data_IF_538785427644
#
_entry.id   IF_538785427644
#
_cell.length_a   1.000
_cell.length_b   1.000
_cell.length_c   1.000
_cell.angle_alpha   90.00
_cell.angle_beta   90.00
_cell.angle_gamma   90.00
#
_symmetry.space_group_name_H-M   'P 1'
#
loop_
_entity.id
_entity.type
_entity.pdbx_description
1 polymer ?
#
# COMPACT_ATOMS: atom_id res chain seq x y z
N UNK A 1 -35.19 7.41 -21.08
CA UNK A 1 -33.92 7.98 -19.80
C UNK A 1 -32.80 8.24 -21.39
N UNK A 2 -32.80 9.79 -21.22
CA UNK A 2 -31.45 9.74 -22.35
C UNK A 2 -30.13 8.37 -22.07
N UNK A 3 -29.61 9.01 -23.46
CA UNK A 3 -28.18 7.88 -23.45
C UNK A 3 -26.93 8.72 -22.89
N UNK A 4 -26.50 7.28 -21.59
CA UNK A 4 -24.80 8.36 -21.28
C UNK A 4 -24.39 9.29 -22.25
N UNK A 5 -24.34 9.30 -23.69
CA UNK A 5 -23.62 10.63 -24.60
C UNK A 5 -24.27 11.88 -24.74
N UNK A 6 -25.79 12.10 -24.20
CA UNK A 6 -26.71 13.04 -23.92
C UNK A 6 -26.94 13.65 -22.63
N UNK A 7 -25.64 13.04 -21.33
CA UNK A 7 -26.16 13.17 -20.21
C UNK A 7 -24.40 14.04 -19.52
N UNK A 8 -23.58 13.25 -20.22
CA UNK A 8 -22.21 13.88 -20.01
C UNK A 8 -21.14 15.04 -20.87
N UNK A 9 -20.94 16.45 -20.75
CA UNK A 9 -20.63 16.90 -22.07
C UNK A 9 -18.94 16.51 -22.03
N UNK A 10 -19.17 15.76 -23.41
CA UNK A 10 -17.84 15.26 -23.94
C UNK A 10 -17.56 15.96 -25.06
N UNK A 11 -16.31 16.13 -25.57
CA UNK A 11 -15.78 16.71 -26.84
C UNK A 11 -16.61 16.00 -27.76
N UNK A 12 -17.15 16.66 -28.96
CA UNK A 12 -17.87 15.92 -30.14
C UNK A 12 -17.34 16.21 -31.13
N UNK A 13 -16.33 15.11 -31.77
CA UNK A 13 -15.60 15.75 -33.12
C UNK A 13 -16.63 15.21 -34.14
N UNK A 14 -16.87 16.85 -35.44
CA UNK A 14 -17.02 16.21 -36.38
C UNK A 14 -16.25 15.46 -37.39
N UNK A 15 -15.81 14.32 -37.79
CA UNK A 15 -15.15 13.31 -38.77
C UNK A 15 -15.30 14.32 -40.15
N UNK A 16 -14.92 15.62 -40.43
CA UNK A 16 -14.12 15.49 -41.94
C UNK A 16 -13.06 14.14 -42.03
N UNK A 17 -13.72 13.79 -43.63
CA UNK A 17 -12.92 12.54 -43.89
C UNK A 17 -11.12 12.26 -43.65
N UNK A 18 -10.80 12.50 -42.64
CA UNK A 18 -9.11 12.65 -42.22
C UNK A 18 -8.85 11.89 -41.49
N UNK A 19 -10.04 11.02 -40.88
CA UNK A 19 -9.76 10.22 -39.43
C UNK A 19 -9.66 9.20 -39.75
N UNK A 20 -9.05 7.65 -40.38
CA UNK A 20 -9.49 6.58 -40.56
C UNK A 20 -10.08 5.84 -39.33
N UNK A 21 -11.09 5.47 -39.25
CA UNK A 21 -11.31 4.48 -38.05
C UNK A 21 -12.88 5.26 -36.96
N UNK A 22 -12.66 6.37 -37.19
CA UNK A 22 -13.69 6.74 -36.22
C UNK A 22 -15.24 7.21 -37.21
N UNK A 23 -16.04 6.48 -36.30
CA UNK A 23 -17.52 7.12 -37.03
C UNK A 23 -18.38 8.58 -36.59
N UNK A 24 -18.69 9.15 -37.19
CA UNK A 24 -19.65 10.34 -37.03
C UNK A 24 -20.53 9.91 -35.86
N UNK A 25 -20.29 10.93 -35.00
CA UNK A 25 -21.17 10.99 -33.66
C UNK A 25 -20.19 9.94 -32.28
N UNK A 26 -18.92 9.99 -32.45
CA UNK A 26 -18.59 9.35 -30.83
C UNK A 26 -17.84 10.53 -30.75
N UNK A 27 -17.90 10.32 -28.83
CA UNK A 27 -17.24 11.27 -28.00
C UNK A 27 -15.55 10.67 -28.35
N UNK A 28 -14.95 11.93 -28.01
CA UNK A 28 -13.41 11.62 -27.99
C UNK A 28 -12.39 12.82 -27.12
N UNK A 29 -11.42 12.11 -26.51
CA UNK A 29 -10.57 12.98 -25.71
C UNK A 29 -10.13 14.16 -27.14
N UNK A 30 -9.84 14.97 -25.68
CA UNK A 30 -9.10 16.39 -26.50
C UNK A 30 -7.69 16.14 -27.01
N UNK A 31 -7.22 14.93 -26.08
CA UNK A 31 -5.69 14.31 -27.22
C UNK A 31 -5.83 13.78 -28.55
N UNK A 32 -6.85 13.38 -28.82
CA UNK A 32 -7.52 12.38 -29.95
C UNK A 32 -8.24 13.94 -31.23
N UNK A 33 -8.66 14.95 -30.37
CA UNK A 33 -8.89 16.29 -31.44
C UNK A 33 -7.64 17.05 -31.84
N UNK A 34 -6.66 16.66 -30.74
CA UNK A 34 -5.14 17.76 -30.97
C UNK A 34 -4.62 16.67 -32.02
N UNK A 35 -4.15 15.47 -31.81
CA UNK A 35 -3.69 14.41 -32.83
C UNK A 35 -4.11 14.48 -33.82
N UNK A 36 -5.15 14.63 -34.70
CA UNK A 36 -5.66 14.32 -35.88
C UNK A 36 -6.33 15.82 -36.24
N UNK A 37 -6.17 16.55 -35.48
CA UNK A 37 -6.62 18.50 -35.91
C UNK A 37 -8.29 18.26 -36.54
N UNK A 38 -9.06 18.05 -35.19
CA UNK A 38 -10.48 17.09 -35.94
C UNK A 38 -11.49 18.02 -34.57
N UNK A 39 -11.18 19.43 -34.84
CA UNK A 39 -12.09 20.26 -33.81
C UNK A 39 -13.52 20.69 -34.43
N UNK A 40 -14.70 21.00 -33.66
CA UNK A 40 -15.79 21.34 -33.87
C UNK A 40 -15.83 22.50 -33.50
N UNK A 41 -16.48 23.75 -33.44
CA UNK A 41 -16.57 24.91 -33.09
C UNK A 41 -16.99 24.94 -31.57
N UNK A 42 -18.25 23.90 -31.43
CA UNK A 42 -18.34 23.86 -29.47
C UNK A 42 -17.31 22.82 -29.30
N UNK A 43 -16.38 22.44 -29.68
CA UNK A 43 -14.95 21.71 -28.76
C UNK A 43 -14.42 22.49 -28.54
N UNK A 44 -13.78 23.58 -29.44
CA UNK A 44 -13.20 24.80 -28.99
C UNK A 44 -13.75 25.45 -28.41
N UNK A 45 -14.93 25.60 -28.16
CA UNK A 45 -15.50 26.96 -26.93
C UNK A 45 -15.04 25.78 -25.44
N UNK A 46 -15.30 24.48 -25.27
CA UNK A 46 -14.95 23.90 -23.99
C UNK A 46 -13.60 24.08 -24.22
N UNK A 47 -12.70 23.59 -25.02
CA UNK A 47 -11.12 23.72 -24.90
C UNK A 47 -10.28 24.60 -24.38
N UNK A 48 -11.57 26.52 -24.32
CA UNK A 48 -11.13 27.30 -23.92
C UNK A 48 -11.59 27.41 -22.79
N UNK A 49 -12.31 27.12 -22.77
CA UNK A 49 -12.82 27.37 -20.89
C UNK A 49 -12.52 26.61 -19.73
N UNK A 50 -12.71 26.69 -18.57
CA UNK A 50 -11.70 26.86 -17.24
C UNK A 50 -12.69 26.02 -16.91
N UNK A 51 -14.33 25.50 -16.62
CA UNK A 51 -14.28 24.53 -15.73
C UNK A 51 -16.06 23.66 -16.22
N UNK A 52 -16.84 22.53 -15.57
CA UNK A 52 -17.47 21.61 -15.78
C UNK A 52 -18.98 22.35 -15.53
N UNK A 53 -19.95 21.65 -16.24
CA UNK A 53 -21.65 21.95 -15.99
C UNK A 53 -22.57 20.64 -15.68
N UNK A 54 -23.29 21.30 -14.51
CA UNK A 54 -24.29 20.59 -14.13
C UNK A 54 -25.71 21.55 -14.16
N UNK A 55 -27.01 20.22 -15.03
CA UNK A 55 -28.33 21.05 -15.24
C UNK A 55 -28.69 20.95 -13.44
N UNK A 56 -29.09 22.03 -13.45
CA UNK A 56 -30.20 22.51 -12.48
C UNK A 56 -31.77 22.34 -13.05
N UNK A 57 -32.67 21.60 -12.39
CA UNK A 57 -34.39 21.56 -12.34
C UNK A 57 -35.08 22.94 -12.03
N UNK A 58 -34.71 23.09 -10.98
CA UNK A 58 -35.41 24.44 -9.86
C UNK A 58 -34.68 24.53 -8.90
N UNK A 59 -34.70 26.19 -8.52
CA UNK A 59 -34.44 26.48 -7.55
C UNK A 59 -35.68 27.45 -6.83
N UNK A 60 -35.00 26.83 -5.12
CA UNK A 60 -36.27 27.70 -4.04
C UNK A 60 -34.82 28.44 -3.40
N UNK A 61 -35.40 29.63 -2.97
CA UNK A 61 -34.50 30.28 -2.42
C UNK A 61 -35.02 30.85 -0.97
N UNK A 62 -34.40 30.47 -0.24
CA UNK A 62 -35.15 30.33 1.68
C UNK A 62 -33.86 31.20 2.09
N UNK A 63 -34.32 32.36 3.11
CA UNK A 63 -33.04 32.58 3.67
C UNK A 63 -33.38 32.11 4.78
N UNK A 64 -32.05 31.69 5.29
CA UNK A 64 -31.84 31.22 6.80
C UNK A 64 -31.04 32.03 7.50
N UNK A 65 -32.06 32.34 9.14
CA UNK A 65 -31.67 33.13 10.02
C UNK A 65 -30.16 33.23 10.56
N UNK A 66 -29.49 31.87 10.34
CA UNK A 66 -28.25 31.54 10.86
C UNK A 66 -27.64 30.69 9.74
N UNK A 67 -25.89 30.98 9.73
CA UNK A 67 -24.96 30.34 8.92
C UNK A 67 -25.16 28.61 9.26
N UNK A 68 -25.29 27.68 8.11
CA UNK A 68 -24.82 26.04 8.30
C UNK A 68 -23.78 26.21 7.41
N UNK A 69 -23.12 25.06 7.89
CA UNK A 69 -21.76 24.38 7.26
C UNK A 69 -22.40 23.05 6.76
N UNK A 70 -22.51 22.82 5.49
CA UNK A 70 -22.08 21.15 4.83
C UNK A 70 -20.79 20.13 4.58
N UNK A 71 -20.87 19.33 5.01
CA UNK A 71 -19.56 18.75 4.42
C UNK A 71 -20.08 17.44 3.50
N UNK A 72 -19.71 17.39 2.32
CA UNK A 72 -20.04 16.15 1.78
C UNK A 72 -19.64 15.11 1.83
N UNK A 73 -19.16 13.99 2.16
CA UNK A 73 -18.96 12.46 2.75
C UNK A 73 -19.39 11.36 1.79
N UNK A 74 -18.85 11.08 0.98
CA UNK A 74 -19.14 9.89 -0.11
C UNK A 74 -18.27 9.02 0.62
N UNK A 75 -19.01 7.96 1.16
CA UNK A 75 -18.52 6.67 1.89
C UNK A 75 -19.51 5.72 1.74
N UNK A 76 -19.00 5.13 0.26
CA UNK A 76 -19.40 3.60 0.44
C UNK A 76 -19.09 2.11 -0.64
N UNK A 77 -18.94 1.04 0.05
CA UNK A 77 -19.01 0.15 -0.90
C UNK A 77 -17.71 -0.82 -2.03
N UNK A 78 -16.91 0.11 -2.05
CA UNK A 78 -15.53 -0.43 -2.49
C UNK A 78 -13.97 0.52 -1.81
N UNK A 79 -13.30 -0.34 -1.12
CA UNK A 79 -12.09 0.11 -0.26
C UNK A 79 -11.34 0.90 -2.37
N UNK A 80 -11.71 2.09 -2.52
CA UNK A 80 -10.93 2.53 -3.33
C UNK A 80 -10.16 3.55 -2.60
N UNK A 81 -8.33 3.25 -3.10
CA UNK A 81 -7.46 3.89 -2.75
C UNK A 81 -7.13 4.91 -3.86
N UNK A 82 -7.70 6.23 -3.36
CA UNK A 82 -7.41 7.04 -4.54
C UNK A 82 -6.46 7.88 -4.24
N UNK A 83 -5.29 7.73 -4.97
CA UNK A 83 -4.02 8.71 -5.32
C UNK A 83 -4.16 9.96 -5.39
N UNK A 84 -3.50 10.92 -4.65
CA UNK A 84 -3.10 12.81 -5.54
C UNK A 84 -3.49 13.08 -6.48
N UNK A 85 -3.11 12.09 -7.30
CA UNK A 85 -3.18 12.20 -9.07
C UNK A 85 -4.48 11.24 -9.65
N UNK A 86 -5.60 11.45 -8.47
CA UNK A 86 -6.63 11.08 -8.63
C UNK A 86 -7.14 9.54 -9.39
N UNK A 87 -5.88 8.73 -9.13
CA UNK A 87 -5.85 6.85 -9.54
C UNK A 87 -6.55 6.46 -8.36
N UNK A 88 -7.06 5.74 -9.16
CA UNK A 88 -8.44 4.41 -8.39
C UNK A 88 -7.76 3.35 -8.67
N UNK A 89 -7.28 2.51 -7.66
CA UNK A 89 -6.65 1.44 -7.32
C UNK A 89 -7.31 0.52 -6.68
N UNK A 90 -7.13 -1.08 -6.28
CA UNK A 90 -7.43 -2.07 -5.72
C UNK A 90 -6.81 -3.07 -5.37
N UNK A 91 -5.55 -2.91 -5.17
CA UNK A 91 -4.35 -3.77 -4.51
C UNK A 91 -4.64 -4.57 -3.31
N UNK A 92 -4.12 -5.76 -2.77
CA UNK A 92 -3.72 -6.50 -1.85
C UNK A 92 -3.02 -5.64 -0.83
N UNK A 93 -2.94 -5.75 0.35
CA UNK A 93 -2.53 -4.65 1.62
C UNK A 93 -1.92 -3.10 0.93
N UNK A 94 -0.88 -3.41 -0.06
CA UNK A 94 0.28 -2.35 -0.23
C UNK A 94 0.48 -2.38 -1.68
N UNK A 95 0.25 -3.16 -3.01
CA UNK A 95 0.93 -3.28 -3.74
C UNK A 95 0.95 -2.13 -5.11
N UNK A 96 2.05 -1.05 -5.37
CA UNK A 96 2.01 -0.21 -6.27
C UNK A 96 2.32 -0.56 -7.49
N UNK A 97 1.64 0.22 -8.97
CA UNK A 97 1.72 -0.32 -10.26
C UNK A 97 2.49 1.38 -10.97
N UNK A 98 3.35 0.68 -11.74
CA UNK A 98 3.37 1.65 -12.73
C UNK A 98 2.88 1.58 -13.94
N UNK A 99 1.26 2.41 -13.97
CA UNK A 99 0.72 1.99 -15.15
C UNK A 99 1.48 2.75 -16.60
N UNK A 100 2.64 3.07 -16.49
CA UNK A 100 2.88 3.76 -17.71
C UNK A 100 3.26 2.66 -18.82
N UNK A 101 3.89 1.57 -17.56
CA UNK A 101 4.56 0.12 -18.92
C UNK A 101 3.15 -0.64 -19.11
N UNK A 102 2.30 -1.39 -18.14
CA UNK A 102 1.22 -1.42 -18.31
C UNK A 102 -0.30 -0.52 -19.43
N UNK A 103 0.08 0.97 -19.81
CA UNK A 103 -0.42 1.12 -20.81
C UNK A 103 0.70 1.09 -21.98
N UNK A 104 1.35 0.78 -22.22
CA UNK A 104 2.50 1.20 -23.41
C UNK A 104 1.72 -0.53 -23.74
N UNK A 105 1.64 -1.41 -22.95
CA UNK A 105 0.98 -3.19 -23.39
C UNK A 105 -0.25 -3.35 -23.81
N UNK A 106 -1.37 -2.27 -23.71
CA UNK A 106 -3.19 -2.61 -24.02
C UNK A 106 -3.44 -1.95 -23.40
N UNK A 107 -4.07 -1.17 -21.55
CA UNK A 107 -4.48 -0.25 -21.03
C UNK A 107 -5.59 0.87 -21.55
N UNK A 108 -6.66 0.47 -21.55
CA UNK A 108 -7.37 1.32 -22.55
C UNK A 108 -7.21 2.84 -21.69
N UNK A 109 -7.70 3.89 -22.27
CA UNK A 109 -7.71 5.89 -22.06
C UNK A 109 -8.44 5.75 -20.28
N UNK A 110 -8.71 5.27 -20.32
CA UNK A 110 -9.81 5.47 -18.85
C UNK A 110 -9.40 4.43 -17.73
N UNK A 111 -8.32 4.16 -17.27
CA UNK A 111 -8.10 3.98 -16.04
C UNK A 111 -8.92 2.77 -14.94
N UNK A 112 -8.83 1.82 -15.75
CA UNK A 112 -8.74 0.70 -14.76
C UNK A 112 -7.57 -0.57 -15.38
N UNK A 113 -6.23 -1.01 -14.68
CA UNK A 113 -6.20 -2.54 -14.94
C UNK A 113 -6.94 -3.69 -13.57
N UNK A 114 -8.18 -3.85 -13.62
CA UNK A 114 -8.66 -4.38 -13.02
C UNK A 114 -8.55 -5.86 -12.58
N UNK A 115 -6.83 -6.52 -13.08
CA UNK A 115 -7.01 -8.12 -14.05
C UNK A 115 -5.19 -7.75 -13.95
N UNK A 116 -4.74 -7.77 -12.74
CA UNK A 116 -3.55 -7.26 -12.14
C UNK A 116 -3.37 -7.66 -10.49
N UNK A 117 -2.09 -7.87 -10.47
CA UNK A 117 -1.94 -9.06 -8.73
C UNK A 117 -0.56 -9.18 -8.96
N UNK A 118 -0.10 -9.76 -8.08
CA UNK A 118 1.48 -10.71 -8.02
C UNK A 118 0.73 -12.00 -8.24
N UNK A 119 1.29 -12.92 -8.87
CA UNK A 119 1.48 -14.33 -9.13
C UNK A 119 2.39 -15.19 -7.57
N UNK A 120 2.77 -14.50 -7.06
CA UNK A 120 3.97 -14.61 -5.99
C UNK A 120 4.77 -14.09 -5.10
N UNK A 121 4.86 -14.35 -4.14
CA UNK A 121 6.25 -13.17 -3.71
C UNK A 121 7.11 -14.29 -2.79
N UNK A 122 8.40 -14.04 -3.59
CA UNK A 122 9.62 -14.62 -2.30
C UNK A 122 10.62 -13.79 -1.64
N UNK A 123 10.46 -13.94 -0.78
CA UNK A 123 11.00 -12.83 0.41
C UNK A 123 12.28 -12.91 0.69
N UNK A 124 13.49 -12.10 0.67
CA UNK A 124 14.84 -12.09 0.86
C UNK A 124 15.06 -12.42 2.38
N UNK A 125 15.41 -13.14 3.10
CA UNK A 125 16.18 -12.93 4.55
C UNK A 125 16.96 -12.07 4.38
N UNK A 126 17.55 -11.01 4.89
CA UNK A 126 18.20 -9.61 4.91
C UNK A 126 19.28 -9.91 6.05
N UNK A 127 19.06 -9.74 7.68
CA UNK A 127 19.31 -10.38 8.22
C UNK A 127 20.16 -11.92 7.84
N UNK A 128 19.96 -13.00 7.69
CA UNK A 128 20.79 -13.79 7.87
C UNK A 128 21.69 -13.83 6.71
N UNK A 129 21.41 -13.05 5.53
CA UNK A 129 22.85 -12.66 4.08
C UNK A 129 23.86 -11.60 5.08
N UNK A 130 23.35 -10.57 5.90
CA UNK A 130 24.29 -9.79 6.44
C UNK A 130 25.11 -10.44 7.44
N UNK A 131 24.71 -11.35 8.34
CA UNK A 131 25.24 -12.05 9.13
C UNK A 131 25.98 -13.41 8.30
N UNK A 132 26.05 -13.79 7.55
CA UNK A 132 27.26 -14.78 6.71
C UNK A 132 28.00 -13.77 5.65
N UNK A 133 27.74 -13.21 5.56
CA UNK A 133 28.67 -12.32 4.97
C UNK A 133 29.91 -11.37 5.83
N UNK A 134 31.47 -11.41 4.59
CA UNK A 134 32.38 -10.98 5.27
C UNK A 134 32.96 -9.52 4.94
N UNK A 135 32.65 -9.41 3.76
CA UNK A 135 32.68 -8.30 2.70
C UNK A 135 31.52 -8.17 1.71
N UNK A 136 31.95 -6.66 1.75
CA UNK A 136 30.70 -6.00 0.78
C UNK A 136 30.47 -6.21 -0.88
N UNK A 137 31.55 -7.10 -1.24
CA UNK A 137 31.45 -7.66 -2.68
C UNK A 137 30.72 -8.94 -2.35
N UNK A 138 30.80 -10.18 -1.43
CA UNK A 138 30.65 -11.24 -1.02
C UNK A 138 28.78 -10.91 -1.02
N UNK A 139 28.36 -9.66 0.03
CA UNK A 139 27.31 -9.65 0.25
C UNK A 139 26.36 -9.63 -1.17
N UNK A 140 26.82 -8.98 -2.05
CA UNK A 140 26.50 -8.52 -2.84
C UNK A 140 26.22 -9.38 -4.09
N UNK A 141 27.18 -10.54 -4.08
CA UNK A 141 26.94 -12.05 -4.83
C UNK A 141 26.15 -13.02 -4.09
N UNK A 142 26.01 -12.91 -3.23
CA UNK A 142 25.25 -13.65 -2.19
C UNK A 142 23.54 -13.11 -2.76
N UNK A 143 23.39 -11.88 -2.55
CA UNK A 143 22.48 -11.34 -2.79
C UNK A 143 21.66 -11.33 -4.10
N UNK A 144 22.74 -11.43 -5.27
CA UNK A 144 22.22 -11.54 -6.80
C UNK A 144 21.87 -13.13 -6.74
N UNK A 145 22.48 -14.18 -6.06
CA UNK A 145 22.31 -15.42 -6.46
C UNK A 145 20.94 -16.16 -5.55
N UNK A 146 20.31 -15.24 -4.59
CA UNK A 146 19.19 -15.42 -3.99
C UNK A 146 18.21 -14.84 -4.73
N UNK A 147 18.32 -13.62 -5.39
CA UNK A 147 17.74 -12.98 -6.34
C UNK A 147 17.28 -13.91 -7.54
N UNK A 148 17.93 -14.61 -8.40
CA UNK A 148 18.11 -15.62 -9.41
C UNK A 148 17.74 -16.80 -8.91
N UNK A 149 17.70 -17.44 -7.50
CA UNK A 149 16.78 -18.16 -7.42
C UNK A 149 15.62 -17.95 -7.19
N UNK A 150 15.07 -16.40 -6.52
CA UNK A 150 13.63 -15.96 -6.51
C UNK A 150 13.02 -15.88 -7.98
N UNK A 151 13.80 -15.45 -8.90
CA UNK A 151 13.70 -15.29 -10.52
C UNK A 151 12.93 -16.47 -10.68
N UNK A 152 14.18 -17.90 -10.83
CA UNK A 152 13.72 -19.37 -11.05
C UNK A 152 12.59 -19.45 -10.32
N UNK A 153 12.24 -19.55 -8.86
CA UNK A 153 10.96 -19.77 -8.19
C UNK A 153 9.60 -19.28 -8.40
N UNK A 154 9.63 -18.27 -9.00
CA UNK A 154 8.45 -17.23 -9.67
C UNK A 154 8.35 -17.36 -11.04
N UNK A 155 9.33 -17.95 -11.95
CA UNK A 155 9.18 -18.18 -13.36
C UNK A 155 8.63 -19.69 -13.27
N UNK A 156 9.02 -20.53 -12.72
CA UNK A 156 8.22 -22.02 -12.19
C UNK A 156 6.91 -21.61 -11.77
N UNK A 157 6.86 -20.87 -10.73
CA UNK A 157 5.30 -20.62 -10.16
C UNK A 157 4.00 -20.05 -11.77
N UNK A 158 4.91 -19.51 -12.31
CA UNK A 158 4.78 -18.70 -13.74
C UNK A 158 3.39 -19.74 -14.44
N UNK A 159 4.51 -21.02 -15.49
CA UNK A 159 4.28 -21.51 -15.84
C UNK A 159 2.88 -22.39 -15.40
N UNK A 160 3.18 -23.00 -13.64
CA UNK A 160 2.05 -24.20 -13.14
C UNK A 160 1.15 -23.49 -13.40
N UNK A 161 0.96 -22.31 -12.50
CA UNK A 161 -0.67 -21.18 -12.83
C UNK A 161 -1.37 -21.42 -14.12
N UNK A 162 -0.43 -21.33 -14.97
CA UNK A 162 -0.62 -20.77 -16.19
C UNK A 162 -1.79 -22.27 -17.04
N UNK A 163 -0.56 -23.70 -17.00
CA UNK A 163 -0.86 -24.83 -16.86
C UNK A 163 -2.31 -25.01 -16.24
N UNK A 164 -2.11 -24.77 -14.88
CA UNK A 164 -3.77 -24.99 -14.16
C UNK A 164 -5.22 -24.11 -14.59
N UNK A 165 -4.73 -22.86 -15.12
CA UNK A 165 -5.78 -22.23 -15.46
C UNK A 165 -6.21 -22.79 -16.85
N UNK A 166 -5.16 -22.86 -17.50
CA UNK A 166 -5.87 -23.75 -19.17
C UNK A 166 -6.59 -24.80 -18.63
N UNK A 167 -6.71 -25.81 -17.99
CA UNK A 167 -7.33 -27.40 -17.38
C UNK A 167 -7.98 -26.90 -16.73
N UNK A 168 -8.64 -25.70 -16.34
CA UNK A 168 -10.12 -24.93 -15.64
C UNK A 168 -9.57 -25.20 -13.83
N UNK A 169 -8.38 -25.48 -13.53
CA UNK A 169 -8.21 -25.53 -12.32
C UNK A 169 -8.68 -24.49 -12.01
N UNK A 170 -8.83 -23.25 -12.08
CA UNK A 170 -8.94 -21.89 -11.66
C UNK A 170 -10.33 -21.03 -12.49
N UNK A 171 -11.38 -21.68 -12.71
CA UNK A 171 -12.07 -21.46 -13.32
C UNK A 171 -12.70 -19.79 -13.23
N UNK A 172 -12.70 -19.03 -11.88
CA UNK A 172 -13.13 -17.91 -11.91
C UNK A 172 -12.12 -16.98 -12.48
N UNK A 173 -10.64 -17.05 -11.97
CA UNK A 173 -9.41 -16.42 -12.98
C UNK A 173 -9.28 -16.83 -14.49
N UNK A 174 -9.53 -18.02 -15.52
CA UNK A 174 -9.78 -18.25 -16.32
C UNK A 174 -10.73 -17.04 -17.23
N UNK A 175 -12.09 -16.82 -16.34
CA UNK A 175 -13.24 -16.57 -16.74
C UNK A 175 -12.67 -14.96 -17.22
N UNK A 176 -12.27 -14.04 -15.69
CA UNK A 176 -12.07 -12.81 -15.76
C UNK A 176 -10.78 -12.53 -16.36
N UNK A 177 -9.47 -13.03 -16.73
CA UNK A 177 -8.60 -13.13 -17.16
C UNK A 177 -8.43 -13.58 -18.93
N UNK A 178 -9.82 -13.57 -19.22
CA UNK A 178 -9.92 -14.35 -20.86
C UNK A 178 -9.63 -13.20 -21.73
N UNK A 179 -9.73 -11.83 -21.47
CA UNK A 179 -9.04 -11.02 -22.20
C UNK A 179 -7.62 -10.59 -22.30
N UNK A 180 -7.20 -11.01 -21.47
CA UNK A 180 -5.58 -10.70 -21.10
C UNK A 180 -4.79 -11.95 -21.70
N UNK A 181 -5.60 -12.95 -21.40
CA UNK A 181 -5.24 -14.36 -22.84
C UNK A 181 -5.36 -14.15 -24.07
N UNK A 182 -6.72 -13.26 -24.78
CA UNK A 182 -6.99 -12.98 -25.94
C UNK A 182 -5.67 -12.12 -26.45
N UNK A 183 -5.13 -11.39 -25.45
CA UNK A 183 -4.58 -9.97 -25.96
C UNK A 183 -2.91 -10.68 -25.99
N UNK A 184 -3.08 -11.48 -25.37
CA UNK A 184 -1.16 -11.21 -24.78
C UNK A 184 -0.59 -13.39 -24.44
N UNK A 185 -1.62 -14.13 -24.59
CA UNK A 185 -1.58 -15.19 -25.30
C UNK A 185 -1.41 -15.98 -23.62
N UNK A 186 -1.08 -15.39 -22.97
CA UNK A 186 -1.20 -16.03 -21.13
C UNK A 186 -2.14 -15.01 -20.26
N UNK A 187 -2.75 -16.10 -19.78
CA UNK A 187 -4.22 -15.25 -18.58
C UNK A 187 -3.18 -14.22 -17.20
N UNK A 188 -1.97 -15.09 -16.94
CA UNK A 188 -1.11 -14.43 -15.47
C UNK A 188 -0.11 -12.85 -16.48
N UNK A 189 -0.33 -12.75 -17.98
CA UNK A 189 0.32 -11.83 -18.41
C UNK A 189 0.86 -10.35 -18.17
N UNK A 190 -0.45 -10.51 -16.82
CA UNK A 190 -0.47 -8.72 -16.56
C UNK A 190 -0.02 -9.19 -14.79
N UNK A 191 0.21 -10.07 -14.27
CA UNK A 191 0.32 -10.15 -12.35
C UNK A 191 2.46 -10.23 -12.70
N UNK A 192 2.34 -9.36 -11.51
CA UNK A 192 3.88 -9.38 -11.39
C UNK A 192 4.62 -10.59 -10.34
N UNK A 193 5.68 -10.93 -10.22
CA UNK A 193 6.76 -11.13 -10.04
C UNK A 193 7.17 -10.80 -8.93
N UNK A 194 7.59 -11.48 -7.60
CA UNK A 194 7.25 -10.14 -6.72
C UNK A 194 8.66 -10.88 -5.66
N UNK A 195 9.45 -9.68 -5.41
CA UNK A 195 10.56 -10.24 -4.78
C UNK A 195 10.95 -9.13 -3.97
N UNK A 196 10.54 -9.71 -2.32
CA UNK A 196 10.57 -8.74 -0.84
C UNK A 196 11.52 -9.34 -0.31
N UNK A 197 11.36 -7.93 0.68
CA UNK A 197 12.58 -8.08 1.87
C UNK A 197 12.00 -8.15 3.36
N UNK A 198 12.75 -8.91 4.46
CA UNK A 198 12.69 -8.72 5.42
C UNK A 198 13.65 -8.34 6.61
N UNK A 199 13.64 -7.55 7.58
CA UNK A 199 15.25 -6.91 8.74
C UNK A 199 16.02 -6.25 8.25
N UNK A 200 15.88 -5.54 7.65
CA UNK A 200 16.88 -4.55 6.83
C UNK A 200 17.96 -4.46 8.19
N UNK A 201 17.14 -3.51 9.37
CA UNK A 201 17.73 -3.18 10.85
C UNK A 201 18.78 -4.21 10.78
N UNK A 202 18.21 -5.41 11.28
CA UNK A 202 19.06 -6.64 11.88
C UNK A 202 19.87 -6.94 10.57
N UNK A 203 19.70 -7.05 9.51
CA UNK A 203 20.56 -7.06 8.74
C UNK A 203 22.14 -5.77 8.61
N UNK A 204 21.87 -4.42 8.79
CA UNK A 204 22.83 -3.63 9.41
C UNK A 204 23.69 -3.69 10.71
N UNK A 205 22.85 -4.46 11.41
CA UNK A 205 23.29 -4.64 12.76
C UNK A 205 23.70 -6.28 12.25
N UNK A 206 23.81 -7.27 11.96
CA UNK A 206 24.66 -8.17 12.01
C UNK A 206 25.87 -8.00 10.91
N UNK A 207 25.74 -6.83 9.74
CA UNK A 207 26.79 -6.72 8.73
C UNK A 207 27.59 -5.61 9.17
N UNK A 208 27.53 -4.72 9.33
CA UNK A 208 27.89 -3.28 9.85
C UNK A 208 27.89 -2.97 11.40
N UNK A 209 27.25 -4.14 12.53
CA UNK A 209 27.26 -3.90 13.62
C UNK A 209 26.43 -2.71 14.25
N UNK A 210 25.76 -2.11 13.13
CA UNK A 210 25.36 -0.71 13.32
C UNK A 210 23.85 -0.72 12.62
N UNK A 211 22.43 0.03 13.59
CA UNK A 211 21.62 0.05 13.71
C UNK A 211 21.49 1.04 11.86
N UNK A 212 19.85 0.47 11.24
CA UNK A 212 19.69 1.51 10.34
C UNK A 212 19.43 2.80 10.30
N UNK A 213 19.09 3.38 11.54
CA UNK A 213 19.12 4.59 11.62
C UNK A 213 20.65 5.20 11.91
N UNK A 214 21.46 4.51 11.82
CA UNK A 214 23.09 5.42 11.49
C UNK A 214 23.00 5.44 10.12
N UNK A 215 23.65 7.10 10.45
CA UNK A 215 23.80 7.76 8.68
C UNK A 215 24.07 6.49 7.49
N UNK A 216 25.21 6.38 8.03
CA UNK A 216 26.37 5.19 7.26
C UNK A 216 25.41 4.02 6.84
N UNK A 217 24.60 3.14 7.82
CA UNK A 217 23.59 1.69 7.52
C UNK A 217 22.47 2.35 6.32
N UNK A 218 21.57 3.18 6.68
CA UNK A 218 21.11 3.87 5.99
C UNK A 218 21.37 3.55 4.59
N UNK A 219 22.65 4.36 4.28
CA UNK A 219 23.47 4.78 2.98
C UNK A 219 23.85 3.01 2.21
N UNK A 220 24.00 2.40 3.31
CA UNK A 220 23.86 0.93 2.88
C UNK A 220 22.85 0.45 2.39
N UNK A 221 21.62 0.38 3.11
CA UNK A 221 20.38 0.37 3.18
C UNK A 221 19.98 0.81 1.77
N UNK A 222 19.89 1.81 1.51
CA UNK A 222 19.68 2.46 0.01
C UNK A 222 20.43 1.98 -1.20
N UNK A 223 21.97 1.89 -1.23
CA UNK A 223 22.59 0.70 -1.35
C UNK A 223 22.30 -0.83 -1.78
N UNK A 224 21.89 -1.00 -1.07
CA UNK A 224 21.07 -2.72 -1.18
C UNK A 224 20.08 -2.56 -2.24
N UNK A 225 18.93 -1.86 -1.93
CA UNK A 225 17.29 -1.55 -2.20
C UNK A 225 17.69 -1.13 -3.87
N UNK A 226 18.44 -0.48 -4.09
CA UNK A 226 19.38 -0.22 -5.60
C UNK A 226 19.23 -1.15 -6.31
N UNK A 227 20.65 -1.81 -5.83
CA UNK A 227 20.84 -3.19 -6.19
C UNK A 227 19.59 -4.31 -6.63
N UNK A 228 18.70 -4.00 -5.94
CA UNK A 228 17.78 -5.12 -5.84
C UNK A 228 17.12 -4.49 -7.25
N UNK A 229 16.24 -3.27 -7.13
CA UNK A 229 15.67 -2.25 -7.92
C UNK A 229 16.47 -2.70 -9.51
N UNK A 230 17.60 -2.56 -9.86
CA UNK A 230 18.69 -2.85 -11.00
C UNK A 230 17.88 -4.25 -11.65
N UNK A 231 18.47 -5.30 -10.81
CA UNK A 231 17.92 -7.26 -10.83
C UNK A 231 17.11 -6.96 -11.40
N UNK A 232 15.80 -6.74 -10.75
CA UNK A 232 14.85 -6.65 -11.10
C UNK A 232 14.21 -6.45 -11.97
N UNK A 233 14.74 -5.00 -12.86
CA UNK A 233 14.75 -4.20 -13.73
C UNK A 233 15.12 -5.69 -14.80
N UNK A 234 16.35 -5.88 -14.62
CA UNK A 234 17.38 -6.86 -15.41
C UNK A 234 15.92 -8.14 -15.64
N UNK A 235 15.49 -8.48 -15.03
CA UNK A 235 14.51 -9.71 -14.78
C UNK A 235 13.72 -9.29 -15.94
N UNK A 236 12.94 -8.40 -15.97
CA UNK A 236 11.71 -7.76 -16.43
C UNK A 236 12.20 -7.58 -18.15
N UNK A 237 13.05 -7.12 -18.58
CA UNK A 237 14.07 -7.51 -19.94
C UNK A 237 14.66 -8.98 -20.24
N UNK A 238 14.79 -9.72 -19.38
CA UNK A 238 15.72 -11.13 -20.00
C UNK A 238 14.17 -11.89 -19.82
N UNK A 239 13.01 -12.01 -18.93
CA UNK A 239 12.01 -12.92 -19.12
C UNK A 239 10.63 -12.40 -19.51
N UNK A 240 10.60 -10.46 -19.95
CA UNK A 240 9.69 -9.91 -20.29
C UNK A 240 8.18 -10.34 -19.55
N UNK A 241 8.14 -10.76 -18.60
CA UNK A 241 7.36 -10.74 -17.12
C UNK A 241 7.28 -9.54 -16.57
N UNK A 242 6.35 -9.17 -15.76
CA UNK A 242 6.49 -7.81 -14.95
C UNK A 242 7.22 -8.52 -13.31
N UNK A 243 7.75 -7.83 -12.72
CA UNK A 243 8.76 -7.79 -11.79
C UNK A 243 8.61 -6.69 -10.86
N UNK A 244 8.73 -6.60 -9.55
CA UNK A 244 8.46 -5.45 -8.21
C UNK A 244 9.38 -5.89 -7.06
N UNK A 245 9.43 -4.88 -6.95
CA UNK A 245 10.33 -5.10 -5.35
C UNK A 245 9.20 -4.68 -4.34
N UNK A 246 9.27 -5.43 -3.70
CA UNK A 246 7.83 -5.18 -2.31
C UNK A 246 8.80 -4.96 -0.74
N UNK A 247 7.95 -4.29 0.18
CA UNK A 247 8.18 -4.37 1.08
C UNK A 247 7.40 -5.29 1.83
N UNK A 248 7.41 -6.62 2.19
CA UNK A 248 6.89 -7.88 2.70
C UNK A 248 6.24 -7.32 4.13
N UNK A 249 4.61 -7.53 3.91
CA UNK A 249 4.38 -7.17 5.41
C UNK A 249 4.76 -8.52 6.38
N UNK A 250 5.13 -9.28 6.49
CA UNK A 250 5.74 -10.40 6.56
C UNK A 250 4.91 -10.83 8.26
N UNK A 251 4.06 -10.66 8.74
CA UNK A 251 2.89 -11.42 9.56
C UNK A 251 3.47 -12.49 10.58
N UNK A 252 3.42 -13.62 9.61
CA UNK A 252 3.92 -14.78 10.28
C UNK A 252 5.49 -15.23 9.69
N UNK A 253 5.94 -14.33 8.96
CA UNK A 253 7.66 -14.59 8.36
C UNK A 253 8.72 -13.94 8.97
N UNK A 254 8.16 -12.94 9.64
CA UNK A 254 9.14 -12.33 10.70
C UNK A 254 9.88 -13.03 12.20
N UNK A 255 8.64 -13.27 12.63
CA UNK A 255 8.84 -14.48 13.61
C UNK A 255 9.73 -15.61 13.53
N UNK A 256 9.00 -16.45 11.83
CA UNK A 256 9.38 -17.73 11.64
C UNK A 256 10.81 -17.67 11.49
N UNK A 257 11.18 -16.60 10.78
CA UNK A 257 12.72 -16.53 10.02
C UNK A 257 13.47 -16.25 10.93
N UNK A 258 13.17 -15.53 12.17
CA UNK A 258 13.91 -14.93 13.21
C UNK A 258 14.62 -16.29 14.31
N UNK A 259 13.26 -17.29 14.40
CA UNK A 259 13.42 -18.20 15.39
C UNK A 259 14.18 -19.21 14.30
N UNK A 260 14.41 -19.55 13.43
CA UNK A 260 14.97 -20.56 12.61
C UNK A 260 15.99 -20.08 12.50
N UNK A 261 16.62 -18.99 12.38
CA UNK A 261 17.73 -17.98 12.69
C UNK A 261 18.69 -18.15 13.82
N UNK A 262 18.18 -18.06 14.89
CA UNK A 262 18.11 -17.86 16.25
C UNK A 262 18.88 -19.56 16.46
N UNK A 263 18.33 -20.27 16.52
CA UNK A 263 18.16 -22.15 16.16
C UNK A 263 19.78 -22.43 15.87
N UNK A 264 20.16 -21.62 14.41
CA UNK A 264 20.85 -21.98 13.64
C UNK A 264 21.98 -21.42 14.09
N UNK A 265 22.40 -20.25 14.11
CA UNK A 265 23.00 -19.33 14.06
C UNK A 265 23.41 -18.54 15.46
N UNK A 266 23.66 -18.66 16.96
CA UNK A 266 22.97 -18.26 18.19
C UNK A 266 23.81 -16.94 18.18
N UNK A 267 24.57 -16.70 17.69
CA UNK A 267 24.91 -15.04 17.62
C UNK A 267 24.45 -14.21 16.65
N UNK A 268 23.68 -14.73 15.69
CA UNK A 268 22.45 -13.51 15.01
C UNK A 268 21.73 -12.88 16.07
N UNK A 269 22.23 -11.22 15.62
CA UNK A 269 21.42 -10.53 16.49
C UNK A 269 19.92 -10.29 15.66
N UNK A 270 18.74 -10.16 16.35
CA UNK A 270 17.67 -10.03 16.11
C UNK A 270 16.78 -9.22 16.85
N UNK A 271 15.20 -8.74 16.56
CA UNK A 271 14.63 -7.96 17.70
C UNK A 271 13.42 -8.83 18.33
N UNK A 272 13.25 -8.30 19.21
CA UNK A 272 12.61 -9.21 20.73
C UNK A 272 13.03 -9.60 21.52
N UNK A 273 12.44 -10.72 22.27
CA UNK A 273 12.92 -11.58 23.12
C UNK A 273 14.07 -12.82 22.77
N UNK A 274 14.52 -13.71 23.89
CA UNK A 274 15.03 -15.02 22.89
C UNK A 274 13.64 -15.69 22.74
N UNK A 275 12.63 -15.57 23.57
CA UNK A 275 11.37 -16.52 23.48
C UNK A 275 10.53 -15.84 22.56
N UNK A 276 10.62 -14.20 22.01
CA UNK A 276 9.89 -14.07 20.69
C UNK A 276 10.62 -13.18 19.89
N UNK A 277 11.44 -14.05 19.43
CA UNK A 277 12.67 -12.97 18.65
C UNK A 277 11.60 -13.15 16.94
N UNK A 278 12.19 -11.62 16.49
CA UNK A 278 11.44 -11.52 15.53
C UNK A 278 12.30 -10.67 14.58
N UNK A 279 12.27 -10.26 13.08
CA UNK A 279 12.40 -9.11 12.21
C UNK A 279 12.07 -7.89 12.01
N UNK A 280 12.52 -6.95 11.89
CA UNK A 280 12.17 -5.71 11.96
C UNK A 280 11.17 -5.37 10.42
N UNK A 281 10.18 -5.41 10.09
CA UNK A 281 9.98 -4.70 9.23
C UNK A 281 10.34 -4.48 8.11
N UNK A 282 10.46 -5.30 6.78
CA UNK A 282 11.16 -4.76 5.63
C UNK A 282 12.52 -4.01 5.78
N UNK A 283 11.86 -2.40 5.68
CA UNK A 283 12.93 -1.56 6.29
C UNK A 283 12.59 -0.30 6.86
N UNK A 284 11.70 -0.84 7.80
CA UNK A 284 10.99 -0.19 9.00
C UNK A 284 12.10 0.17 9.79
N UNK A 285 12.01 1.62 10.57
CA UNK A 285 12.58 1.49 11.85
C UNK A 285 12.11 0.44 12.41
N UNK A 286 12.93 0.00 13.78
CA UNK A 286 12.48 -0.64 15.32
C UNK A 286 11.06 0.31 15.53
N UNK A 287 9.98 -0.73 16.10
CA UNK A 287 8.95 -0.12 16.40
C UNK A 287 8.97 0.56 17.62
N UNK A 288 10.15 0.56 18.87
CA UNK A 288 10.73 1.01 20.00
C UNK A 288 11.92 2.64 19.70
N UNK A 289 11.81 3.04 18.51
CA UNK A 289 12.57 3.60 17.75
C UNK A 289 12.40 4.96 18.03
N UNK A 290 11.28 5.95 17.76
CA UNK A 290 10.89 7.15 17.65
C UNK A 290 9.52 7.12 18.35
N UNK A 291 8.74 8.72 19.06
CA UNK A 291 7.50 8.45 18.92
C UNK A 291 7.42 9.63 17.80
N UNK A 292 8.25 10.67 17.47
CA UNK A 292 8.27 11.82 16.03
C UNK A 292 7.94 11.25 15.04
N UNK A 293 6.87 11.58 14.63
CA UNK A 293 6.10 10.85 13.51
C UNK A 293 7.27 11.69 11.91
N UNK A 294 7.90 12.80 12.50
CA UNK A 294 8.53 13.42 11.37
C UNK A 294 10.01 13.00 11.14
N UNK A 295 10.42 12.43 12.00
CA UNK A 295 11.50 11.77 11.84
C UNK A 295 11.50 10.74 11.83
N UNK A 296 10.55 9.92 11.88
CA UNK A 296 10.36 8.39 11.23
C UNK A 296 10.05 8.76 9.76
N UNK A 297 9.44 9.75 8.84
CA UNK A 297 8.67 10.23 7.46
C UNK A 297 10.34 10.55 7.02
N UNK A 298 11.31 11.19 7.68
CA UNK A 298 12.47 11.85 7.61
C UNK A 298 13.56 11.05 6.89
N UNK A 299 13.29 9.58 8.33
CA UNK A 299 14.22 8.58 8.37
C UNK A 299 13.88 7.64 6.70
N UNK A 300 12.76 7.52 6.75
CA UNK A 300 11.67 6.19 5.64
C UNK A 300 11.90 6.81 4.42
N UNK A 301 11.93 8.55 3.81
CA UNK A 301 11.51 8.89 2.40
C UNK A 301 12.54 8.09 1.27
N UNK A 302 13.73 8.14 1.64
CA UNK A 302 14.68 8.06 0.69
C UNK A 302 14.54 6.49 0.72
N UNK A 303 13.54 5.13 1.57
CA UNK A 303 14.34 3.97 1.41
C UNK A 303 12.77 3.61 0.62
N UNK A 304 11.42 4.35 1.34
CA UNK A 304 10.29 3.86 0.39
C UNK A 304 10.48 3.84 -0.80
N UNK A 305 10.88 5.14 -0.96
CA UNK A 305 10.52 5.23 -3.13
C UNK A 305 11.48 4.65 -3.51
N UNK A 306 12.39 3.94 -2.97
CA UNK A 306 13.01 2.49 -3.52
C UNK A 306 12.20 1.44 -4.36
N UNK A 307 10.85 1.30 -3.03
CA UNK A 307 10.13 -0.03 -3.31
C UNK A 307 9.29 0.59 -4.65
N UNK A 308 9.52 -0.31 -5.88
CA UNK A 308 8.41 -0.58 -6.92
C UNK A 308 7.23 -1.00 -6.92
N UNK A 309 6.98 -2.05 -5.37
CA UNK A 309 5.68 -2.71 -5.66
C UNK A 309 5.35 -2.25 -4.25
N UNK A 310 4.99 -3.03 -3.45
CA UNK A 310 3.91 -2.65 -2.36
C UNK A 310 4.83 -1.70 -0.65
N UNK A 311 4.65 -0.79 -0.45
CA UNK A 311 5.09 -0.38 0.72
C UNK A 311 4.32 0.47 1.53
N UNK A 312 4.42 0.83 2.63
CA UNK A 312 3.55 1.63 3.62
C UNK A 312 4.36 2.11 4.64
N UNK A 313 3.98 3.45 5.35
CA UNK A 313 4.96 3.64 6.30
C UNK A 313 3.55 3.95 7.27
N UNK A 314 3.85 2.86 8.76
CA UNK A 314 2.64 3.41 9.65
C UNK A 314 3.48 4.32 11.03
N UNK A 315 2.41 5.57 10.77
CA UNK A 315 2.55 6.24 11.74
C UNK A 315 1.54 6.33 12.96
N UNK A 316 2.05 5.65 13.75
CA UNK A 316 0.86 5.30 15.20
C UNK A 316 1.27 6.45 15.86
N UNK A 317 -0.22 7.13 16.56
CA UNK A 317 -0.76 8.01 16.96
C UNK A 317 -1.02 7.46 18.33
N UNK A 318 -1.50 8.15 19.90
CA UNK A 318 -1.46 7.95 20.94
C UNK A 318 -3.05 7.63 20.87
N UNK A 319 -3.99 8.54 20.91
CA UNK A 319 -5.53 8.65 21.26
C UNK A 319 -5.92 9.27 19.47
N UNK A 320 -7.57 8.85 19.58
CA UNK A 320 -8.19 9.43 18.57
C UNK A 320 -7.82 10.77 18.17
N UNK A 321 -7.64 11.17 17.20
CA UNK A 321 -7.85 12.51 16.33
C UNK A 321 -9.05 13.27 16.37
N UNK A 322 -9.76 13.94 17.13
CA UNK A 322 -10.90 14.31 17.14
C UNK A 322 -11.46 15.63 16.40
N UNK A 323 -10.17 16.49 16.47
CA UNK A 323 -10.01 17.33 15.11
C UNK A 323 -9.69 17.12 13.55
N UNK A 324 -10.94 16.91 12.59
CA UNK A 324 -10.31 16.67 11.39
C UNK A 324 -9.69 17.53 10.84
N UNK A 325 -9.47 18.49 10.97
CA UNK A 325 -8.63 19.98 10.88
C UNK A 325 -7.01 19.56 11.07
N UNK A 326 -6.71 18.87 12.03
CA UNK A 326 -5.66 18.56 12.51
C UNK A 326 -4.99 17.51 11.50
N UNK A 327 -6.23 16.47 11.16
CA UNK A 327 -5.81 15.20 10.45
C UNK A 327 -5.31 16.01 9.08
N UNK A 328 -6.51 16.63 8.57
CA UNK A 328 -6.26 17.57 7.13
C UNK A 328 -4.90 18.17 6.99
N UNK A 329 -4.37 18.89 8.03
CA UNK A 329 -3.31 19.88 8.27
C UNK A 329 -1.59 18.66 8.22
N UNK A 330 -2.11 17.68 8.69
CA UNK A 330 -0.76 16.53 8.93
C UNK A 330 -0.88 15.76 7.80
N UNK A 331 -1.95 15.86 7.26
CA UNK A 331 -2.03 15.28 5.46
C UNK A 331 -1.39 15.61 4.84
N UNK A 332 -1.20 17.35 4.93
CA UNK A 332 -1.17 18.27 3.97
C UNK A 332 0.27 18.32 3.60
N UNK A 333 0.65 18.59 5.54
CA UNK A 333 2.34 18.16 5.91
C UNK A 333 3.17 17.53 5.16
N UNK A 334 2.71 16.29 4.91
CA UNK A 334 3.28 15.13 4.96
C UNK A 334 3.72 14.72 3.47
N UNK A 335 2.07 15.09 2.34
CA UNK A 335 2.43 15.53 1.32
C UNK A 335 3.09 16.07 0.60
N UNK A 336 3.16 17.40 0.89
CA UNK A 336 3.78 18.33 0.34
C UNK A 336 5.42 18.25 0.50
N UNK A 337 6.06 17.71 1.93
CA UNK A 337 7.33 17.84 2.33
C UNK A 337 8.15 16.29 1.84
N UNK A 338 7.35 15.07 1.64
CA UNK A 338 7.45 13.82 1.64
C UNK A 338 7.09 13.15 0.57
N UNK A 339 8.18 12.04 -0.42
CA UNK A 339 7.64 11.37 -1.46
C UNK A 339 6.97 10.38 -1.47
N UNK A 340 6.73 9.91 0.11
CA UNK A 340 6.38 8.47 0.26
C UNK A 340 5.13 8.28 -0.44
N UNK A 341 5.13 7.00 -0.93
CA UNK A 341 3.87 6.33 -1.79
C UNK A 341 2.72 5.75 -1.04
N UNK A 342 2.99 5.58 0.08
CA UNK A 342 1.81 4.98 0.67
C UNK A 342 2.17 5.24 2.46
N UNK A 343 1.48 5.68 3.22
CA UNK A 343 1.37 6.00 4.71
C UNK A 343 0.42 5.69 5.03
N UNK A 344 -0.29 5.36 6.92
CA UNK A 344 -1.31 5.00 7.25
C UNK A 344 -0.85 6.02 8.83
N UNK A 345 -1.86 6.28 8.91
CA UNK A 345 -1.98 7.25 10.36
C UNK A 345 -3.03 6.47 11.44
N UNK A 346 -2.28 5.68 12.25
CA UNK A 346 -3.15 4.62 13.28
C UNK A 346 -2.88 4.97 14.77
N UNK A 347 -4.39 5.25 15.08
CA UNK A 347 -4.71 5.87 16.55
C UNK A 347 -4.57 4.33 16.91
N UNK A 348 -4.21 4.99 18.45
CA UNK A 348 -4.47 3.58 19.42
C UNK A 348 -6.26 3.52 20.08
N UNK A 349 -6.37 2.33 20.48
CA UNK A 349 -8.14 2.12 20.37
C UNK A 349 -7.75 0.78 21.15
N UNK A 350 -8.40 0.81 22.27
CA UNK A 350 -8.46 -0.27 22.95
C UNK A 350 -10.24 -0.87 23.41
N UNK A 351 -10.39 -1.76 23.27
CA UNK A 351 -11.70 -2.78 23.63
C UNK A 351 -12.33 -3.04 24.28
N UNK A 352 -13.41 -3.18 24.43
CA UNK A 352 -14.42 -3.31 26.21
C UNK A 352 -15.18 -4.11 25.04
N UNK A 353 -15.21 -5.32 25.96
CA UNK A 353 -16.47 -6.12 25.54
C UNK A 353 -18.04 -6.07 25.90
N UNK A 354 -18.17 -4.71 26.66
CA UNK A 354 -19.34 -4.23 26.97
C UNK A 354 -19.25 -3.06 26.01
N UNK A 355 -18.49 -1.60 26.30
CA UNK A 355 -18.47 -0.56 26.09
C UNK A 355 -18.06 -0.45 24.51
N UNK A 356 -17.46 -1.09 23.78
CA UNK A 356 -16.78 -1.24 22.37
C UNK A 356 -15.40 -0.51 22.26
N UNK A 357 -15.56 0.15 21.82
CA UNK A 357 -14.01 1.10 21.09
C UNK A 357 -13.96 2.01 22.12
N UNK A 358 -12.71 2.02 22.92
CA UNK A 358 -12.37 3.34 23.33
C UNK A 358 -11.15 3.86 23.15
N UNK A 359 -10.51 4.98 22.83
CA UNK A 359 -10.47 5.83 22.49
C UNK A 359 -8.78 5.61 23.50
N UNK A 360 -7.66 5.21 23.34
CA UNK A 360 -6.16 5.12 23.39
C UNK A 360 -5.75 3.88 23.77
N UNK A 361 -4.78 3.73 24.88
CA UNK A 361 -4.40 2.64 25.25
C UNK A 361 -5.14 2.41 26.59
N UNK A 362 -5.36 1.57 26.81
CA UNK A 362 -6.30 0.97 28.37
C UNK A 362 -5.82 -0.35 28.70
N UNK A 363 -5.22 -0.73 29.92
CA UNK A 363 -5.06 -2.05 30.36
C UNK A 363 -6.81 -2.20 31.16
N UNK A 364 -7.37 -1.61 31.24
CA UNK A 364 -8.46 -1.98 32.45
C UNK A 364 -9.66 -0.45 31.63
N UNK A 365 -10.88 -1.08 31.46
CA UNK A 365 -11.89 -0.06 31.03
C UNK A 365 -11.94 1.12 31.85
N UNK A 366 -12.25 2.54 31.53
CA UNK A 366 -12.51 3.57 31.89
C UNK A 366 -13.47 3.74 32.72
N UNK A 367 -14.94 2.76 31.76
CA UNK A 367 -16.32 3.39 32.48
C UNK A 367 -16.33 2.57 33.40
N UNK A 368 -17.62 3.15 33.57
CA UNK A 368 -18.39 2.10 34.89
C UNK A 368 -18.67 0.54 34.58
N UNK A 369 -18.46 -0.43 35.20
CA UNK A 369 -19.20 -1.93 35.26
C UNK A 369 -20.11 -2.19 36.21
N UNK A 370 -21.20 -2.81 35.47
CA UNK A 370 -22.28 -3.65 36.60
C UNK A 370 -21.49 -5.24 36.85
N UNK A 371 -22.11 -5.80 38.43
CA UNK A 371 -20.99 -6.86 38.89
C UNK A 371 -21.68 -7.85 38.34
N UNK A 372 -22.71 -7.66 37.49
CA UNK A 372 -22.90 -9.44 36.06
C UNK A 372 -22.20 -8.78 35.04
N UNK A 373 -21.65 -7.90 34.62
CA UNK A 373 -20.60 -7.92 33.44
C UNK A 373 -19.09 -7.99 34.07
N UNK A 374 -18.78 -7.81 34.90
CA UNK A 374 -17.42 -8.11 35.86
C UNK A 374 -17.29 -9.42 35.99
N UNK A 375 -18.42 -10.06 36.68
CA UNK A 375 -18.63 -11.64 36.78
C UNK A 375 -18.08 -12.43 35.22
N UNK A 376 -19.09 -11.86 34.34
CA UNK A 376 -18.58 -12.35 32.87
C UNK A 376 -17.73 -12.51 31.80
N UNK A 377 -16.81 -11.28 32.27
CA UNK A 377 -16.31 -10.59 31.15
C UNK A 377 -14.47 -9.70 32.17
N UNK A 378 -14.53 -9.91 33.31
CA UNK A 378 -14.01 -9.09 34.53
C UNK A 378 -12.59 -10.69 34.11
N UNK A 379 -11.55 -9.98 34.47
CA UNK A 379 -10.08 -11.14 34.95
C UNK A 379 -9.72 -10.59 36.77
N UNK A 380 -9.92 -11.79 37.07
CA UNK A 380 -9.23 -11.67 38.70
C UNK A 380 -7.33 -11.46 38.19
N UNK A 381 -7.19 -10.12 39.26
CA UNK A 381 -5.53 -9.58 39.03
C UNK A 381 -5.72 -9.31 40.55
N UNK A 382 -4.42 -9.52 40.84
CA UNK A 382 -3.70 -8.96 42.11
C UNK A 382 -3.11 -7.42 41.84
N UNK A 383 -3.37 -6.32 42.20
CA UNK A 383 -3.06 -5.44 41.25
C UNK A 383 -2.31 -4.05 42.90
N UNK A 384 -1.68 -3.91 42.60
CA UNK A 384 -1.00 -2.73 43.49
C UNK A 384 -1.91 -1.36 44.01
N UNK A 385 -2.08 -1.57 45.31
CA UNK A 385 -3.22 -0.11 45.32
C UNK A 385 -2.63 1.05 44.95
N UNK A 386 -1.97 1.74 44.80
CA UNK A 386 -1.50 2.68 43.73
C UNK A 386 -1.95 2.60 42.36
N UNK A 387 -2.18 1.31 41.89
CA UNK A 387 -2.69 1.34 40.35
C UNK A 387 -4.04 1.11 40.69
N UNK A 388 -4.81 0.64 41.72
CA UNK A 388 -5.95 0.68 41.55
C UNK A 388 -6.79 2.17 42.27
N UNK A 389 -5.69 2.87 42.64
CA UNK A 389 -6.25 4.35 42.90
C UNK A 389 -6.30 5.23 41.82
N UNK A 390 -5.79 4.75 40.74
CA UNK A 390 -5.84 5.46 39.16
C UNK A 390 -6.95 5.13 38.35
N UNK A 391 -7.68 3.93 39.02
CA UNK A 391 -8.95 3.64 37.99
C UNK A 391 -10.02 4.01 38.96
N UNK A 392 -11.22 4.45 37.69
CA UNK A 392 -12.09 4.63 38.15
C UNK A 392 -12.95 3.40 39.21
N UNK A 393 -13.74 4.17 40.65
CA UNK A 393 -14.46 3.10 41.08
C UNK A 393 -15.02 2.20 41.09
N UNK A 394 -15.87 2.61 39.92
CA UNK A 394 -17.01 1.47 39.20
C UNK A 394 -16.24 0.78 38.25
N UNK A 395 -14.95 0.76 37.84
CA UNK A 395 -13.76 -0.47 36.58
C UNK A 395 -13.40 -1.27 37.49
N UNK A 396 -13.43 -1.45 38.73
CA UNK A 396 -13.33 -3.05 38.96
C UNK A 396 -14.15 -3.29 40.82
N UNK A 397 -13.98 -4.13 40.61
CA UNK A 397 -14.52 -5.23 42.30
C UNK A 397 -13.29 -5.56 43.06
N UNK A 398 -13.70 -5.45 44.71
CA UNK A 398 -12.55 -5.80 45.17
C UNK A 398 -13.18 -7.15 45.59
N UNK A 399 -12.62 -7.93 45.83
CA UNK A 399 -12.70 -9.72 45.84
C UNK A 399 -12.87 -9.78 47.21
#
# INVERSE_FOLDING_TARGET
TPILAERVPGWMAASTYKVPGLKKSRMVGLATLEKYNANTEESLKIKDSDIYLAKIKEIEVRQWEEPKEFYDVELEKNHLFVHSLGFVSFNCCRLRLDQRELRKRGGGLFGANPLTGSIGVVTINLPRLGYLSTCEEEFFERLEALMELAKTSLEIKRKVIEDFTEKGLYPYSKFYLQSVKEARGQYWANHFSTIGVIGMNEMCLNFLGKPIYDPSAKEFAIKVLKFMRNKIADFQEETGNFYNLEATPAEGTSYRLAKIDKKKFPRIKTAGTEQAPYYTNSCHLPVNYTDDIFEILTHQDDLQVLFTGGTVVHLFVGEEIIDRNIVKELIKAIVENFRLPYFSITPTFSVCPVHGYLPGKHEFCPYPHTEEELEKFGIELELPVTLLNKLPKEAYKIL
#
